data_IF_730537658485
#
_entry.id   IF_730537658485
#
_cell.length_a   1.000
_cell.length_b   1.000
_cell.length_c   1.000
_cell.angle_alpha   90.00
_cell.angle_beta   90.00
_cell.angle_gamma   90.00
#
_symmetry.space_group_name_H-M   'P 1'
#
loop_
_entity.id
_entity.type
_entity.pdbx_description
1 polymer ?
#
# COMPACT_ATOMS: atom_id res chain seq x y z
N UNK A 1 97.03 37.04 27.99
CA UNK A 1 96.07 36.83 28.65
C UNK A 1 94.93 37.82 29.13
N UNK A 2 95.37 39.14 29.95
CA UNK A 2 94.16 40.16 29.95
C UNK A 2 93.63 40.41 29.25
N UNK A 3 94.47 40.69 27.81
CA UNK A 3 93.56 41.57 26.72
C UNK A 3 92.43 40.66 26.15
N UNK A 4 92.86 39.42 25.93
CA UNK A 4 92.49 38.05 25.51
C UNK A 4 90.82 38.06 26.23
N UNK A 5 90.86 37.98 27.54
CA UNK A 5 90.10 37.58 28.89
C UNK A 5 88.87 39.33 28.91
N UNK A 6 89.21 40.19 28.52
CA UNK A 6 88.59 41.53 28.34
C UNK A 6 87.81 41.74 27.11
N UNK A 7 88.36 40.99 26.25
CA UNK A 7 87.58 41.30 24.69
C UNK A 7 86.21 39.90 24.63
N UNK A 8 86.79 38.83 25.31
CA UNK A 8 85.86 37.92 25.77
C UNK A 8 84.42 38.72 26.36
N UNK A 9 84.72 39.06 27.45
CA UNK A 9 83.39 40.01 28.48
C UNK A 9 83.01 41.12 27.62
N UNK A 10 83.46 41.33 26.55
CA UNK A 10 82.29 42.63 25.97
C UNK A 10 82.21 42.60 24.29
N UNK A 11 82.98 41.18 23.82
CA UNK A 11 82.82 40.92 22.32
C UNK A 11 81.26 40.66 22.46
N UNK A 12 80.08 41.07 21.55
CA UNK A 12 78.79 40.61 21.44
C UNK A 12 78.26 39.54 20.76
N UNK A 13 77.84 38.40 21.56
CA UNK A 13 77.92 37.03 21.07
C UNK A 13 76.15 37.39 20.63
N UNK A 14 76.45 37.07 18.67
CA UNK A 14 74.86 37.83 18.15
C UNK A 14 74.57 35.68 18.40
N UNK A 15 73.45 35.52 19.20
CA UNK A 15 72.91 33.97 18.32
C UNK A 15 71.76 34.20 17.84
N UNK A 16 71.76 33.73 16.84
CA UNK A 16 70.72 33.73 15.65
C UNK A 16 69.91 32.64 16.02
N UNK A 17 69.15 32.33 16.34
CA UNK A 17 67.61 31.02 16.82
C UNK A 17 67.28 30.83 15.26
N UNK A 18 67.18 30.00 14.17
CA UNK A 18 66.87 29.68 13.29
C UNK A 18 65.57 29.06 13.45
N UNK A 19 64.41 29.45 13.12
CA UNK A 19 63.76 28.89 13.40
C UNK A 19 62.41 28.31 11.92
N UNK A 20 62.19 26.79 12.08
CA UNK A 20 61.50 26.60 10.81
C UNK A 20 60.40 26.77 11.01
N UNK A 21 59.86 27.67 9.88
CA UNK A 21 58.11 27.96 10.02
C UNK A 21 57.53 27.57 8.77
N UNK A 22 56.35 27.05 8.50
CA UNK A 22 55.54 26.72 7.49
C UNK A 22 54.92 27.56 7.17
N UNK A 23 55.11 28.57 6.39
CA UNK A 23 53.76 29.53 5.72
C UNK A 23 52.90 29.16 5.04
N UNK A 24 51.72 29.01 6.20
CA UNK A 24 49.99 28.56 5.46
C UNK A 24 49.74 29.46 5.55
N UNK A 25 48.69 29.38 4.03
CA UNK A 25 47.65 30.52 3.99
C UNK A 25 46.90 30.66 5.42
N UNK A 26 46.08 31.88 5.69
CA UNK A 26 45.34 31.72 6.86
C UNK A 26 43.81 30.87 6.89
N UNK A 27 43.45 30.33 6.02
CA UNK A 27 42.11 30.14 5.57
C UNK A 27 41.93 28.31 5.76
N UNK A 28 41.12 27.83 6.42
CA UNK A 28 41.28 26.50 6.03
C UNK A 28 40.85 25.68 4.76
N UNK A 29 41.26 24.86 4.11
CA UNK A 29 41.23 24.20 2.57
C UNK A 29 39.39 23.90 3.39
N UNK A 30 38.82 23.71 2.66
CA UNK A 30 37.27 23.26 2.64
C UNK A 30 36.90 22.56 1.38
N UNK A 31 36.95 21.34 1.26
CA UNK A 31 36.73 20.66 0.60
C UNK A 31 35.30 20.33 0.50
N UNK A 32 34.86 21.20 -0.85
CA UNK A 32 33.21 20.41 -1.76
C UNK A 32 33.16 18.61 -1.83
N UNK A 33 32.19 17.85 -1.19
CA UNK A 33 32.08 16.73 -1.76
C UNK A 33 30.72 16.29 -1.71
N UNK A 34 30.45 15.84 -2.29
CA UNK A 34 28.45 14.79 -2.46
C UNK A 34 28.94 14.22 -1.56
N UNK A 35 27.74 13.45 -0.91
CA UNK A 35 27.91 12.59 -0.29
C UNK A 35 27.85 10.98 -0.88
N UNK A 36 27.25 11.05 -1.52
CA UNK A 36 26.42 9.76 -2.48
C UNK A 36 27.56 9.35 -3.91
N UNK A 37 28.38 10.83 -4.62
CA UNK A 37 28.89 10.76 -5.10
C UNK A 37 28.06 11.02 -6.59
N UNK A 38 28.90 10.72 -7.76
CA UNK A 38 28.04 10.24 -9.04
C UNK A 38 29.44 11.15 -10.18
N UNK A 39 28.02 11.14 -11.15
CA UNK A 39 28.47 11.31 -12.88
C UNK A 39 28.71 13.03 -12.84
N UNK A 40 29.95 13.11 -13.60
CA UNK A 40 30.00 15.00 -13.83
C UNK A 40 29.51 15.02 -14.75
N UNK A 41 28.38 16.11 -14.82
CA UNK A 41 27.64 16.62 -16.44
C UNK A 41 28.35 17.65 -16.78
N UNK A 42 28.90 18.26 -15.69
CA UNK A 42 29.07 19.97 -16.14
C UNK A 42 30.23 20.28 -14.68
N UNK A 43 31.49 20.60 -15.27
CA UNK A 43 31.88 21.53 -14.45
C UNK A 43 32.13 23.16 -14.68
N UNK A 44 31.34 24.08 -13.69
CA UNK A 44 31.44 25.49 -13.88
C UNK A 44 32.57 26.61 -14.03
N UNK A 45 33.21 26.01 -13.00
CA UNK A 45 34.68 26.92 -12.29
C UNK A 45 35.69 25.89 -12.51
N UNK A 46 37.27 26.65 -12.82
CA UNK A 46 38.10 26.71 -13.28
C UNK A 46 39.42 26.91 -11.71
N UNK A 47 40.46 26.26 -11.89
CA UNK A 47 41.82 26.96 -10.92
C UNK A 47 41.86 27.85 -11.28
N UNK A 48 42.03 28.73 -10.07
CA UNK A 48 42.07 30.25 -9.87
C UNK A 48 40.94 31.22 -9.91
N UNK A 49 39.92 30.15 -10.22
CA UNK A 49 38.25 31.10 -10.03
C UNK A 49 38.10 31.66 -8.67
N UNK A 50 37.28 32.32 -8.29
CA UNK A 50 36.84 33.51 -7.09
C UNK A 50 35.37 32.90 -6.81
N UNK A 51 35.01 31.97 -6.44
CA UNK A 51 33.55 32.05 -6.10
C UNK A 51 33.38 32.07 -4.81
N UNK A 52 31.92 32.57 -4.28
CA UNK A 52 30.91 32.35 -3.30
C UNK A 52 30.32 31.53 -2.57
N UNK A 53 29.66 32.09 -1.42
CA UNK A 53 29.21 30.71 -0.98
C UNK A 53 27.96 30.66 -1.62
N UNK A 54 27.47 29.52 -2.21
CA UNK A 54 26.12 29.38 -2.73
C UNK A 54 26.51 29.04 -4.25
N UNK A 55 27.60 29.38 -4.85
CA UNK A 55 27.78 29.29 -6.24
C UNK A 55 28.06 27.55 -6.58
N UNK A 56 27.00 27.52 -7.61
CA UNK A 56 27.31 25.88 -8.23
C UNK A 56 28.74 25.91 -9.29
N UNK A 57 29.88 24.52 -8.71
CA UNK A 57 30.63 24.54 -8.95
C UNK A 57 30.54 23.29 -9.67
N UNK A 58 29.81 22.60 -9.66
CA UNK A 58 29.81 21.56 -10.80
C UNK A 58 28.69 21.17 -10.76
N UNK A 59 27.79 20.10 -11.78
CA UNK A 59 26.27 19.77 -11.71
C UNK A 59 26.52 18.09 -12.20
N UNK A 60 26.25 17.19 -11.57
CA UNK A 60 25.94 15.85 -11.35
C UNK A 60 25.13 15.60 -12.23
N UNK A 61 25.26 13.92 -12.88
CA UNK A 61 24.21 13.69 -13.59
C UNK A 61 22.91 13.34 -12.75
N UNK A 62 21.59 13.37 -12.81
CA UNK A 62 20.40 13.76 -12.21
C UNK A 62 19.34 12.30 -12.51
N UNK A 63 20.05 11.21 -14.36
CA UNK A 63 19.00 11.02 -14.80
C UNK A 63 18.62 9.18 -13.88
N UNK A 64 19.64 9.10 -12.99
CA UNK A 64 19.38 7.56 -11.90
C UNK A 64 18.48 8.13 -10.96
N UNK A 65 18.55 9.61 -10.38
CA UNK A 65 17.98 10.07 -9.24
C UNK A 65 16.44 10.31 -10.03
N UNK A 66 15.99 11.21 -10.94
CA UNK A 66 14.93 11.52 -11.79
C UNK A 66 14.31 10.35 -11.76
N UNK A 67 14.98 8.80 -12.60
CA UNK A 67 14.26 7.55 -12.56
C UNK A 67 13.85 7.26 -11.25
N UNK A 68 14.60 6.92 -10.29
CA UNK A 68 13.96 6.78 -8.91
C UNK A 68 12.79 7.48 -7.96
N UNK A 69 13.13 8.86 -8.34
CA UNK A 69 11.79 9.23 -7.74
C UNK A 69 10.45 9.53 -8.87
N UNK A 70 10.60 9.02 -10.37
CA UNK A 70 9.52 8.63 -10.71
C UNK A 70 9.05 7.36 -10.73
N UNK A 71 9.59 6.47 -10.26
CA UNK A 71 9.25 5.16 -9.56
C UNK A 71 8.26 5.41 -8.52
N UNK A 72 9.19 6.42 -7.41
CA UNK A 72 8.16 6.54 -6.02
C UNK A 72 7.01 7.25 -6.44
N UNK A 73 7.08 8.37 -7.33
CA UNK A 73 6.12 8.63 -7.82
C UNK A 73 4.86 7.65 -8.27
N UNK A 74 5.38 7.00 -9.17
CA UNK A 74 3.69 6.42 -9.77
C UNK A 74 3.67 5.02 -8.91
N UNK A 75 4.32 4.97 -7.76
CA UNK A 75 3.90 3.89 -6.53
C UNK A 75 3.01 4.74 -5.46
N UNK A 76 3.35 5.71 -5.48
CA UNK A 76 2.46 7.07 -4.68
C UNK A 76 0.84 6.80 -4.87
N UNK A 77 0.80 7.24 -6.17
CA UNK A 77 -0.17 7.15 -7.06
C UNK A 77 -1.11 5.82 -7.19
N UNK A 78 -0.55 5.35 -7.44
CA UNK A 78 -1.30 3.63 -7.43
C UNK A 78 -1.89 3.27 -5.96
N UNK A 79 -0.69 3.85 -4.82
CA UNK A 79 -1.44 3.55 -3.82
C UNK A 79 -2.44 4.30 -3.23
N UNK A 80 -2.57 5.36 -3.57
CA UNK A 80 -3.40 6.47 -3.78
C UNK A 80 -4.65 6.11 -4.02
N UNK A 81 -4.64 5.92 -5.48
CA UNK A 81 -5.74 5.51 -6.17
C UNK A 81 -6.74 4.03 -5.90
N UNK A 82 -6.01 2.93 -5.17
CA UNK A 82 -5.90 2.30 -4.68
C UNK A 82 -6.63 2.50 -2.94
N UNK A 83 -6.04 3.44 -2.19
CA UNK A 83 -6.67 3.57 -1.00
C UNK A 83 -8.19 4.91 -0.76
N UNK A 84 -8.12 5.47 -2.16
CA UNK A 84 -9.59 6.28 -2.25
C UNK A 84 -10.91 4.98 -2.74
N UNK A 85 -10.53 4.02 -3.61
CA UNK A 85 -11.13 2.84 -4.06
C UNK A 85 -11.60 2.71 -2.80
N UNK A 86 -10.92 2.28 -2.17
CA UNK A 86 -11.40 0.64 -0.54
C UNK A 86 -12.15 1.60 -0.31
N UNK A 87 -11.68 2.96 0.81
CA UNK A 87 -12.82 3.93 1.81
C UNK A 87 -13.69 3.81 1.02
N UNK A 88 -13.92 4.37 -0.47
CA UNK A 88 -15.09 4.63 -1.36
C UNK A 88 -16.48 3.27 -0.93
N UNK A 89 -14.93 2.27 -0.99
CA UNK A 89 -16.27 0.58 -0.74
C UNK A 89 -16.91 0.87 0.69
N UNK A 90 -16.25 1.25 1.78
CA UNK A 90 -16.26 0.91 3.02
C UNK A 90 -17.21 1.66 3.27
N UNK A 91 -17.15 3.03 3.15
CA UNK A 91 -18.13 3.81 2.92
C UNK A 91 -19.47 3.88 2.38
N UNK A 92 -19.58 2.71 1.46
CA UNK A 92 -20.77 2.21 0.52
C UNK A 92 -20.80 3.30 -0.32
N UNK A 93 -19.89 4.44 -0.93
CA UNK A 93 -20.37 5.12 -1.82
C UNK A 93 -21.10 5.06 -3.09
N UNK A 94 -21.69 5.66 -4.33
CA UNK A 94 -22.01 5.73 -5.47
C UNK A 94 -21.00 5.72 -6.56
N UNK A 95 -19.87 6.46 -6.18
CA UNK A 95 -18.77 6.59 -6.98
C UNK A 95 -17.49 6.90 -5.80
N UNK A 96 -16.40 6.95 -6.86
CA UNK A 96 -14.70 6.73 -5.72
C UNK A 96 -14.93 8.47 -5.66
N UNK A 97 -14.47 9.04 -4.52
CA UNK A 97 -14.69 10.31 -4.17
C UNK A 97 -12.79 10.14 -4.27
N UNK A 98 -12.14 10.69 -5.25
CA UNK A 98 -10.60 10.99 -5.48
C UNK A 98 -10.12 12.04 -4.57
N UNK A 99 -9.12 11.66 -4.15
CA UNK A 99 -7.72 12.52 -3.47
C UNK A 99 -7.60 13.79 -4.69
N UNK A 100 -7.47 14.94 -4.31
CA UNK A 100 -6.70 16.16 -4.74
C UNK A 100 -5.22 15.62 -6.00
N UNK A 101 -4.22 15.47 -4.93
CA UNK A 101 -3.23 14.70 -5.01
C UNK A 101 -3.09 13.90 -6.02
N UNK A 102 -4.25 12.92 -6.36
CA UNK A 102 -4.43 11.84 -7.13
C UNK A 102 -3.83 12.26 -8.39
N UNK A 103 -3.19 12.38 -9.18
CA UNK A 103 -3.16 13.39 -10.47
C UNK A 103 -3.53 12.51 -11.66
N UNK A 104 -3.24 11.40 -11.58
CA UNK A 104 -2.95 10.09 -12.61
C UNK A 104 -4.28 9.82 -13.05
N UNK A 105 -4.54 10.20 -14.62
CA UNK A 105 -6.10 10.06 -14.82
C UNK A 105 -6.25 8.17 -15.49
N UNK A 106 -4.85 7.79 -15.74
CA UNK A 106 -4.92 6.05 -16.00
C UNK A 106 -5.34 5.43 -14.53
N UNK A 107 -4.78 5.77 -13.13
CA UNK A 107 -4.53 5.63 -12.61
C UNK A 107 -6.40 5.49 -11.97
N UNK A 108 -6.79 6.62 -11.57
CA UNK A 108 -8.29 6.81 -11.51
C UNK A 108 -9.57 6.18 -12.90
N UNK A 109 -9.13 5.83 -13.52
CA UNK A 109 -9.97 5.24 -14.77
C UNK A 109 -9.66 3.95 -14.50
N UNK A 110 -8.42 3.37 -14.14
CA UNK A 110 -8.26 1.77 -13.64
C UNK A 110 -9.14 1.26 -12.38
N UNK A 111 -9.02 2.37 -11.18
CA UNK A 111 -9.39 1.84 -10.15
C UNK A 111 -11.00 2.47 -9.99
N UNK A 112 -11.67 3.25 -11.16
CA UNK A 112 -13.05 3.63 -11.16
C UNK A 112 -13.72 2.03 -11.99
N UNK A 113 -12.40 1.46 -12.78
CA UNK A 113 -12.99 0.19 -13.33
C UNK A 113 -13.36 -0.82 -12.51
N UNK A 114 -12.82 -0.79 -11.78
CA UNK A 114 -12.30 -1.33 -10.65
C UNK A 114 -13.39 -1.81 -9.48
N UNK A 115 -13.79 -0.47 -9.13
CA UNK A 115 -14.57 -0.26 -8.36
C UNK A 115 -16.03 -0.95 -8.55
N UNK A 116 -16.39 -0.40 -10.05
CA UNK A 116 -17.80 -0.99 -10.46
C UNK A 116 -17.99 -2.22 -10.48
N UNK A 117 -16.87 -2.99 -11.00
CA UNK A 117 -17.17 -4.22 -11.49
C UNK A 117 -17.23 -5.32 -10.13
N UNK A 118 -16.41 -4.56 -9.31
CA UNK A 118 -16.56 -5.33 -7.87
C UNK A 118 -17.82 -4.93 -6.87
N UNK A 119 -18.30 -4.00 -7.40
CA UNK A 119 -19.61 -3.20 -7.08
C UNK A 119 -20.75 -4.34 -7.32
N UNK A 120 -20.85 -4.39 -8.89
CA UNK A 120 -21.84 -5.39 -10.08
C UNK A 120 -21.39 -6.54 -9.36
N UNK A 121 -19.93 -7.37 -9.18
CA UNK A 121 -20.18 -8.44 -9.23
C UNK A 121 -21.22 -9.26 -7.45
N UNK A 122 -20.61 -7.66 -6.45
CA UNK A 122 -21.55 -8.29 -4.98
C UNK A 122 -22.95 -7.87 -5.26
N UNK A 123 -23.44 -7.37 -6.05
CA UNK A 123 -24.54 -7.11 -6.48
C UNK A 123 -25.36 -8.10 -7.51
N UNK A 124 -24.82 -8.97 -7.86
CA UNK A 124 -25.04 -9.48 -8.72
C UNK A 124 -24.92 -11.46 -7.77
N UNK A 125 -23.96 -11.29 -6.91
CA UNK A 125 -23.79 -12.56 -6.15
C UNK A 125 -25.32 -12.50 -4.94
N UNK A 126 -25.35 -11.36 -4.75
CA UNK A 126 -26.90 -10.95 -3.74
C UNK A 126 -27.77 -11.07 -4.18
N UNK A 127 -27.84 -11.09 -5.83
CA UNK A 127 -29.07 -11.47 -6.41
C UNK A 127 -29.51 -13.12 -6.23
N UNK A 128 -28.46 -13.86 -6.66
CA UNK A 128 -28.52 -15.22 -6.43
C UNK A 128 -28.77 -15.83 -5.27
N UNK A 129 -28.50 -14.99 -4.26
CA UNK A 129 -28.40 -15.52 -3.18
C UNK A 129 -29.79 -15.72 -2.26
N UNK A 130 -30.61 -14.23 -2.86
CA UNK A 130 -31.85 -13.74 -2.58
C UNK A 130 -32.82 -14.82 -3.09
N UNK A 131 -32.75 -15.18 -4.65
CA UNK A 131 -33.04 -16.13 -5.72
C UNK A 131 -32.54 -17.42 -4.75
N UNK A 132 -31.87 -18.08 -4.46
CA UNK A 132 -31.93 -19.35 -3.78
C UNK A 132 -32.94 -19.74 -2.47
N UNK A 133 -32.55 -18.22 -1.68
CA UNK A 133 -33.52 -17.97 -0.01
C UNK A 133 -35.05 -18.22 -0.48
N UNK A 134 -35.45 -17.64 -1.17
CA UNK A 134 -36.53 -17.79 -2.43
C UNK A 134 -36.88 -19.01 -2.73
N UNK A 135 -35.94 -19.91 -3.50
CA UNK A 135 -35.84 -21.28 -3.96
C UNK A 135 -36.34 -22.13 -2.90
N UNK A 136 -35.43 -22.00 -1.24
CA UNK A 136 -35.51 -22.77 -0.65
C UNK A 136 -36.92 -22.57 0.00
N UNK A 137 -37.80 -21.08 0.66
CA UNK A 137 -38.69 -21.35 1.11
C UNK A 137 -39.93 -21.70 0.22
N UNK A 138 -39.84 -22.23 -1.11
CA UNK A 138 -40.87 -22.65 -1.89
C UNK A 138 -40.79 -24.24 -1.92
N UNK A 139 -39.55 -24.51 -1.62
CA UNK A 139 -39.38 -25.87 -1.43
C UNK A 139 -40.03 -26.54 0.37
N UNK A 140 -39.87 -25.55 1.17
CA UNK A 140 -40.49 -25.82 2.34
C UNK A 140 -41.50 -25.82 2.57
N UNK A 141 -42.45 -25.25 1.54
CA UNK A 141 -43.96 -24.76 1.95
C UNK A 141 -44.21 -25.68 1.20
N UNK A 142 -43.75 -26.73 -0.05
CA UNK A 142 -43.83 -27.43 -1.04
C UNK A 142 -44.12 -29.03 0.18
N UNK A 143 -42.66 -28.81 0.43
CA UNK A 143 -42.42 -29.86 1.73
C UNK A 143 -43.96 -30.08 2.91
N UNK A 144 -44.02 -29.06 3.63
CA UNK A 144 -45.02 -28.94 4.18
C UNK A 144 -46.36 -29.08 3.90
N UNK A 145 -46.84 -28.90 2.90
CA UNK A 145 -48.04 -29.36 2.23
C UNK A 145 -48.25 -30.76 1.94
N UNK A 146 -47.09 -30.97 1.45
CA UNK A 146 -46.69 -32.73 1.25
C UNK A 146 -47.21 -33.62 2.42
N UNK A 147 -46.55 -33.13 3.55
CA UNK A 147 -46.44 -33.25 4.99
C UNK A 147 -48.05 -33.52 5.14
N UNK A 148 -48.67 -32.40 5.26
CA UNK A 148 -49.99 -32.11 5.18
C UNK A 148 -50.74 -33.25 5.04
N UNK A 149 -51.12 -33.28 3.67
CA UNK A 149 -51.43 -34.44 2.86
C UNK A 149 -51.38 -35.90 2.95
N UNK A 150 -49.66 -35.97 3.45
CA UNK A 150 -49.61 -37.53 3.99
C UNK A 150 -50.38 -37.84 5.13
N UNK A 151 -49.94 -36.96 6.25
CA UNK A 151 -50.85 -36.99 7.86
C UNK A 151 -52.42 -37.38 7.89
N UNK A 152 -53.14 -36.28 6.56
CA UNK A 152 -54.49 -36.59 6.32
C UNK A 152 -55.08 -37.89 5.37
N UNK A 153 -54.10 -38.30 4.52
CA UNK A 153 -54.28 -39.70 4.14
C UNK A 153 -54.04 -40.64 5.33
N UNK A 154 -52.73 -41.26 6.00
CA UNK A 154 -53.08 -41.49 7.15
C UNK A 154 -53.79 -41.88 8.24
N UNK A 155 -54.66 -40.57 8.19
CA UNK A 155 -55.84 -40.16 8.95
C UNK A 155 -57.03 -41.39 8.67
N UNK A 156 -57.02 -40.79 7.36
CA UNK A 156 -57.94 -41.74 6.77
C UNK A 156 -58.23 -43.12 6.86
N UNK A 157 -56.40 -43.67 6.49
CA UNK A 157 -56.38 -44.62 6.09
C UNK A 157 -56.52 -45.64 8.10
N UNK A 158 -56.12 -45.04 8.52
CA UNK A 158 -56.49 -45.66 10.40
C UNK A 158 -57.77 -45.79 10.46
N UNK A 159 -58.89 -44.58 10.11
CA UNK A 159 -60.38 -44.55 9.99
C UNK A 159 -60.70 -45.95 9.23
N UNK A 160 -60.31 -45.77 8.32
CA UNK A 160 -60.54 -47.58 7.47
C UNK A 160 -60.83 -48.71 8.11
N UNK A 161 -59.10 -48.77 8.40
CA UNK A 161 -58.80 -49.97 9.34
C UNK A 161 -59.78 -50.37 10.62
N UNK A 162 -60.09 -49.31 11.54
CA UNK A 162 -61.09 -49.25 12.61
C UNK A 162 -62.49 -49.37 11.86
N UNK A 163 -63.00 -48.76 10.75
CA UNK A 163 -64.26 -49.36 10.22
C UNK A 163 -64.31 -51.05 9.83
N UNK A 164 -62.87 -51.00 9.09
CA UNK A 164 -62.89 -52.80 8.71
C UNK A 164 -62.79 -53.79 10.04
N UNK A 165 -61.69 -53.29 10.77
CA UNK A 165 -61.77 -53.70 12.63
C UNK A 165 -63.00 -54.23 13.14
N UNK A 166 -64.41 -53.51 13.13
CA UNK A 166 -65.74 -53.60 13.60
C UNK A 166 -66.42 -54.68 12.77
N UNK A 167 -66.02 -54.39 11.31
CA UNK A 167 -67.10 -55.17 10.35
C UNK A 167 -66.83 -56.72 11.10
N UNK A 168 -65.32 -57.24 10.91
CA UNK A 168 -64.90 -58.06 11.13
C UNK A 168 -65.50 -58.50 12.31
N UNK A 169 -65.44 -57.63 13.37
CA UNK A 169 -65.74 -58.50 14.89
C UNK A 169 -67.16 -58.82 14.91
N UNK A 170 -68.17 -57.92 14.07
CA UNK A 170 -69.24 -58.01 13.42
C UNK A 170 -69.68 -59.57 12.87
N UNK A 171 -68.82 -60.25 12.18
CA UNK A 171 -69.07 -61.26 10.88
C UNK A 171 -69.18 -61.34 9.81
N UNK A 172 -69.38 -59.57 9.96
CA UNK A 172 -70.24 -59.28 8.07
C UNK A 172 -69.07 -59.64 6.91
N UNK A 173 -68.03 -59.47 7.41
CA UNK A 173 -66.57 -59.66 6.35
C UNK A 173 -65.60 -60.96 6.72
N UNK A 174 -64.93 -61.46 5.64
CA UNK A 174 -64.12 -62.19 6.12
C UNK A 174 -62.81 -61.57 6.10
N UNK A 175 -61.80 -62.01 6.71
CA UNK A 175 -60.88 -61.89 6.88
C UNK A 175 -59.60 -61.84 5.36
N UNK A 176 -59.68 -60.74 4.86
CA UNK A 176 -58.53 -60.88 3.59
C UNK A 176 -57.54 -60.88 3.46
N UNK A 177 -56.55 -61.91 2.54
CA UNK A 177 -55.38 -62.42 3.15
C UNK A 177 -54.55 -61.42 2.48
#
# INVERSE_FOLDING_TARGET
FVIFGGWMAFAPLASSSVGTGKVSAGYDKKSVQHLEGGIIETIFVKDGDSVKKGDVLIKLQDIQTKAQLDIVKSQYQDTLGLYNRLVSHKDNLKDIVFDSDLVDEFVKNEQRNLFYSTKNAIKEEKSILENRILQLKNQIDGNTSLLSSKQQRLKSINEEIKEWDELFKLKLVDKIK
#
